data_IF_770226807397
#
_entry.id   IF_770226807397
#
_cell.length_a   1.000
_cell.length_b   1.000
_cell.length_c   1.000
_cell.angle_alpha   90.00
_cell.angle_beta   90.00
_cell.angle_gamma   90.00
#
_symmetry.space_group_name_H-M   'P 1'
#
loop_
_entity.id
_entity.type
_entity.pdbx_description
1 polymer ?
#
# COMPACT_ATOMS: atom_id res chain seq x y z
N UNK A 1 6.30 -28.14 -23.35
CA UNK A 1 5.80 -28.33 -21.86
C UNK A 1 4.12 -27.23 -21.65
N UNK A 2 3.15 -28.61 -21.31
CA UNK A 2 2.06 -28.38 -21.23
C UNK A 2 1.47 -28.73 -19.88
N UNK A 3 1.19 -27.78 -19.21
CA UNK A 3 0.71 -28.01 -17.75
C UNK A 3 -0.67 -28.52 -17.96
N UNK A 4 -0.80 -29.92 -16.89
CA UNK A 4 -2.34 -30.15 -16.71
C UNK A 4 -3.86 -29.25 -16.76
N UNK A 5 -4.76 -29.97 -17.33
CA UNK A 5 -6.29 -28.90 -17.52
C UNK A 5 -6.40 -28.76 -15.90
N UNK A 6 -6.06 -30.19 -14.96
CA UNK A 6 -6.95 -30.02 -14.06
C UNK A 6 -5.99 -29.13 -13.17
N UNK A 7 -4.84 -28.60 -12.73
CA UNK A 7 -3.98 -27.63 -12.45
C UNK A 7 -4.38 -26.39 -12.42
N UNK A 8 -4.73 -25.50 -14.12
CA UNK A 8 -5.18 -24.57 -14.47
C UNK A 8 -6.76 -24.53 -13.54
N UNK A 9 -7.86 -25.59 -13.67
CA UNK A 9 -8.89 -25.12 -12.71
C UNK A 9 -9.01 -24.89 -11.24
N UNK A 10 -8.26 -25.84 -10.55
CA UNK A 10 -7.61 -25.45 -8.94
C UNK A 10 -7.21 -23.87 -8.84
N UNK A 11 -6.19 -23.75 -9.48
CA UNK A 11 -5.56 -22.28 -9.77
C UNK A 11 -6.65 -20.90 -10.10
N UNK A 12 -7.53 -21.46 -10.56
CA UNK A 12 -8.39 -20.12 -10.79
C UNK A 12 -9.79 -20.61 -10.10
N UNK A 13 -9.95 -21.53 -9.58
CA UNK A 13 -11.23 -21.24 -8.16
C UNK A 13 -10.30 -20.87 -7.26
N UNK A 14 -9.12 -20.81 -6.94
CA UNK A 14 -8.85 -20.75 -5.36
C UNK A 14 -7.98 -19.13 -5.63
N UNK A 15 -8.01 -17.91 -6.63
CA UNK A 15 -7.84 -16.53 -7.09
C UNK A 15 -9.29 -16.16 -7.01
N UNK A 16 -10.57 -17.03 -7.38
CA UNK A 16 -11.97 -16.16 -7.48
C UNK A 16 -11.76 -16.69 -6.16
N UNK A 17 -12.03 -17.60 -5.23
CA UNK A 17 -12.27 -17.65 -3.67
C UNK A 17 -11.82 -16.40 -2.69
N UNK A 18 -10.59 -16.08 -3.55
CA UNK A 18 -9.57 -14.71 -2.64
C UNK A 18 -10.04 -13.30 -3.38
N UNK A 19 -10.71 -13.57 -4.65
CA UNK A 19 -11.75 -12.21 -4.93
C UNK A 19 -12.72 -11.97 -4.39
N UNK A 20 -13.75 -13.54 -4.16
CA UNK A 20 -14.96 -12.95 -2.89
C UNK A 20 -15.38 -12.64 -1.91
N UNK A 21 -13.57 -12.97 -0.73
CA UNK A 21 -13.78 -12.78 0.58
C UNK A 21 -13.00 -11.51 0.45
N UNK A 22 -13.00 -9.96 0.09
CA UNK A 22 -12.99 -9.15 0.34
C UNK A 22 -14.57 -8.49 0.77
N UNK A 23 -15.06 -8.17 2.32
CA UNK A 23 -16.58 -7.85 2.31
C UNK A 23 -16.34 -6.38 2.04
N UNK A 24 -17.10 -5.95 1.30
CA UNK A 24 -17.95 -4.81 1.06
C UNK A 24 -18.00 -4.18 2.38
N UNK A 25 -16.78 -3.99 3.18
CA UNK A 25 -16.61 -2.97 4.18
C UNK A 25 -15.86 -2.09 4.45
N UNK A 26 -15.98 -1.11 3.13
CA UNK A 26 -15.25 0.37 3.20
C UNK A 26 -16.49 0.77 2.82
N UNK A 27 -17.90 1.04 3.90
CA UNK A 27 -18.63 2.43 4.00
C UNK A 27 -17.02 3.05 4.34
N UNK A 28 -17.50 3.93 3.41
CA UNK A 28 -16.17 5.25 4.04
C UNK A 28 -16.07 5.54 5.09
N UNK A 29 -16.05 5.35 6.21
CA UNK A 29 -15.89 5.97 7.72
C UNK A 29 -15.68 7.26 7.60
N UNK A 30 -16.37 7.88 7.02
CA UNK A 30 -15.92 9.79 7.31
C UNK A 30 -15.31 9.81 8.65
N UNK A 31 -13.89 9.77 9.25
CA UNK A 31 -13.54 10.08 10.70
C UNK A 31 -13.67 11.44 10.22
N UNK A 32 -14.43 11.62 11.44
CA UNK A 32 -14.53 13.21 12.07
C UNK A 32 -13.27 14.13 12.26
N UNK A 33 -13.50 15.34 12.01
CA UNK A 33 -12.11 16.49 11.78
C UNK A 33 -11.64 16.31 13.26
N UNK A 34 -12.10 15.91 14.48
CA UNK A 34 -11.74 15.93 15.46
C UNK A 34 -10.71 14.90 16.17
N UNK A 35 -11.06 13.51 15.31
CA UNK A 35 -10.05 12.44 15.30
C UNK A 35 -8.99 12.25 14.31
N UNK A 36 -9.36 12.48 13.21
CA UNK A 36 -8.06 13.21 12.37
C UNK A 36 -7.32 13.87 12.73
N UNK A 37 -7.73 14.86 14.11
CA UNK A 37 -6.23 16.08 14.42
C UNK A 37 -6.17 14.88 15.55
N UNK A 38 -6.51 14.20 16.66
CA UNK A 38 -6.02 13.43 17.43
C UNK A 38 -4.75 12.39 16.52
N UNK A 39 -4.94 12.16 15.63
CA UNK A 39 -3.70 10.93 14.88
C UNK A 39 -2.63 12.04 14.03
N UNK A 40 -2.68 13.37 13.93
CA UNK A 40 -2.19 14.30 13.37
C UNK A 40 -1.07 15.06 14.50
N UNK A 41 -1.76 14.77 15.83
CA UNK A 41 -1.49 15.69 16.85
C UNK A 41 -0.19 14.99 17.14
N UNK A 42 1.19 14.19 16.86
CA UNK A 42 2.71 13.90 16.61
C UNK A 42 3.04 13.75 15.25
N UNK A 43 2.30 13.78 14.32
CA UNK A 43 3.12 13.98 12.91
C UNK A 43 3.56 15.37 12.71
N UNK A 44 5.46 15.08 12.32
CA UNK A 44 6.09 16.16 12.31
C UNK A 44 5.79 16.41 10.56
N UNK A 45 5.08 16.76 9.81
CA UNK A 45 5.01 16.64 8.24
C UNK A 45 6.00 17.60 7.66
N UNK A 46 6.91 16.30 6.88
CA UNK A 46 7.81 16.34 5.99
C UNK A 46 8.03 17.30 5.20
N UNK A 47 8.65 18.31 5.24
CA UNK A 47 8.87 19.76 4.51
C UNK A 47 9.24 19.40 3.72
N UNK A 48 10.10 18.42 3.04
CA UNK A 48 10.73 18.08 1.84
C UNK A 48 11.18 16.22 1.94
N UNK A 49 10.99 15.50 1.05
CA UNK A 49 11.30 14.50 0.37
C UNK A 49 12.81 14.45 -0.70
N UNK A 50 13.57 13.67 -0.19
CA UNK A 50 14.95 13.39 -1.25
C UNK A 50 14.63 11.83 -1.82
N UNK A 51 13.91 12.08 -3.12
CA UNK A 51 13.68 11.06 -3.52
C UNK A 51 15.03 10.46 -4.28
N UNK A 52 14.95 8.50 -4.18
CA UNK A 52 15.84 7.98 -5.02
C UNK A 52 14.93 7.25 -6.43
N UNK A 53 15.21 8.00 -7.66
CA UNK A 53 14.46 7.16 -8.52
C UNK A 53 15.36 6.20 -8.86
N UNK A 54 14.51 4.53 -9.50
CA UNK A 54 14.27 3.93 -10.09
C UNK A 54 15.15 4.12 -11.34
N UNK A 55 15.69 3.26 -12.04
CA UNK A 55 16.48 3.28 -13.40
C UNK A 55 15.62 3.61 -14.63
N UNK A 56 14.07 3.75 -14.43
CA UNK A 56 13.06 3.56 -15.41
C UNK A 56 13.04 4.87 -15.22
N UNK A 57 13.12 5.68 -13.78
CA UNK A 57 12.24 6.99 -13.76
C UNK A 57 10.91 7.30 -14.29
N UNK A 58 10.06 5.83 -13.59
CA UNK A 58 8.89 6.47 -13.65
C UNK A 58 8.50 5.76 -11.96
N UNK A 59 9.19 5.71 -11.29
CA UNK A 59 9.28 5.19 -9.76
C UNK A 59 10.27 6.00 -9.28
N UNK A 60 10.01 6.41 -7.88
CA UNK A 60 11.21 6.79 -6.58
C UNK A 60 10.95 5.96 -5.64
N UNK A 61 11.51 6.00 -4.64
CA UNK A 61 11.37 5.68 -3.45
C UNK A 61 12.24 6.42 -2.23
N UNK A 62 11.88 6.78 -1.27
CA UNK A 62 12.26 7.49 -0.15
C UNK A 62 12.11 6.78 1.32
N UNK A 63 13.04 7.10 2.18
CA UNK A 63 13.45 6.80 3.90
C UNK A 63 12.18 7.53 4.68
N UNK A 64 11.15 6.95 5.06
CA UNK A 64 10.99 7.66 6.37
C UNK A 64 11.05 7.02 7.68
N UNK A 65 12.07 7.85 8.38
CA UNK A 65 12.24 7.67 9.93
C UNK A 65 10.99 7.76 10.96
N UNK A 66 10.49 7.19 11.40
CA UNK A 66 9.57 7.04 12.58
C UNK A 66 10.04 7.65 13.66
N UNK A 67 8.82 7.85 14.57
CA UNK A 67 9.51 7.62 16.19
C UNK A 67 9.65 6.17 17.05
N UNK A 68 10.37 6.69 17.30
CA UNK A 68 11.17 5.04 18.15
C UNK A 68 12.46 4.35 17.19
N UNK A 69 13.10 5.69 16.21
CA UNK A 69 14.04 5.09 15.70
C UNK A 69 13.91 3.81 14.67
N UNK A 70 12.73 3.44 14.14
CA UNK A 70 11.91 2.86 13.27
C UNK A 70 12.14 3.54 11.97
N UNK A 71 12.07 2.67 10.70
CA UNK A 71 12.16 3.16 9.50
C UNK A 71 11.17 2.55 8.59
N UNK A 72 10.52 3.05 7.58
CA UNK A 72 9.87 2.77 6.71
C UNK A 72 10.14 3.14 5.28
N UNK A 73 10.35 1.95 4.19
CA UNK A 73 11.03 2.53 2.95
C UNK A 73 9.20 2.50 1.68
N UNK A 74 9.00 4.07 1.40
CA UNK A 74 8.22 4.60 0.57
C UNK A 74 8.14 4.16 -0.62
N UNK A 75 8.03 3.60 -1.29
CA UNK A 75 7.86 3.68 -2.96
C UNK A 75 6.73 4.31 -3.87
N UNK A 76 7.25 5.40 -4.34
CA UNK A 76 6.31 6.07 -5.16
C UNK A 76 6.01 6.14 -6.89
N UNK A 77 5.04 5.53 -7.24
CA UNK A 77 5.09 5.72 -8.99
C UNK A 77 4.49 7.00 -8.83
N UNK A 78 5.72 7.66 -9.81
CA UNK A 78 5.34 9.14 -10.77
C UNK A 78 5.06 9.08 -12.04
N UNK A 79 3.47 8.52 -12.34
CA UNK A 79 3.12 8.53 -13.28
C UNK A 79 2.15 9.60 -13.45
#
# INVERSE_FOLDING_TARGET
MALPLCLRAVSIALVAALLYCVPMTTLGQQETPRQRSGRAAGLVPKSRVTPHWFADNTHFWYRNDLAGGAREFIVVDAV
#
